data_IF_597211589646
#
_entry.id   IF_597211589646
#
_cell.length_a   1.000
_cell.length_b   1.000
_cell.length_c   1.000
_cell.angle_alpha   90.00
_cell.angle_beta   90.00
_cell.angle_gamma   90.00
#
_symmetry.space_group_name_H-M   'P 1'
#
loop_
_entity.id
_entity.type
_entity.pdbx_description
1 polymer ?
#
# COMPACT_ATOMS: atom_id res chain seq x y z
N UNK A 1 6.35 -29.86 19.35
CA UNK A 1 7.34 -29.15 18.29
C UNK A 1 6.71 -28.15 18.02
N UNK A 2 7.19 -26.47 18.09
CA UNK A 2 7.21 -25.49 17.81
C UNK A 2 7.10 -25.76 16.37
N UNK A 3 6.08 -25.13 15.43
CA UNK A 3 6.32 -24.55 13.89
C UNK A 3 6.02 -23.54 13.67
N UNK A 4 6.76 -22.39 13.70
CA UNK A 4 7.37 -20.83 13.53
C UNK A 4 6.11 -20.41 11.98
N UNK A 5 5.51 -19.53 12.45
CA UNK A 5 4.91 -18.52 10.99
C UNK A 5 5.65 -18.76 9.90
N UNK A 6 5.58 -18.91 8.77
CA UNK A 6 6.16 -18.82 7.58
C UNK A 6 5.05 -18.29 6.45
N UNK A 7 5.57 -17.21 6.58
CA UNK A 7 4.87 -16.24 5.55
C UNK A 7 4.89 -16.52 3.76
N UNK A 8 5.61 -17.58 3.15
CA UNK A 8 5.21 -18.07 2.23
C UNK A 8 3.96 -18.73 1.29
N UNK A 9 2.74 -18.34 1.83
CA UNK A 9 1.43 -18.92 1.16
C UNK A 9 0.56 -18.38 0.26
N UNK A 10 0.94 -17.10 0.57
CA UNK A 10 0.14 -15.95 -0.93
C UNK A 10 0.48 -16.22 -2.18
N UNK A 11 1.56 -16.92 -2.74
CA UNK A 11 1.89 -17.15 -4.26
C UNK A 11 1.22 -18.14 -5.20
N UNK A 12 -0.15 -18.22 -4.78
CA UNK A 12 -0.66 -19.49 -5.57
C UNK A 12 -2.10 -19.01 -5.75
N UNK A 13 -2.49 -18.34 -6.40
CA UNK A 13 -4.01 -18.21 -7.42
C UNK A 13 -3.83 -17.58 -8.78
N UNK A 14 -2.50 -18.33 -9.15
CA UNK A 14 -2.21 -17.92 -11.02
C UNK A 14 -2.79 -18.32 -12.03
N UNK A 15 -4.18 -19.28 -11.23
CA UNK A 15 -5.01 -20.09 -12.81
C UNK A 15 -6.17 -20.41 -12.57
N UNK A 16 -7.03 -19.67 -13.23
CA UNK A 16 -7.78 -20.00 -14.07
C UNK A 16 -9.13 -19.14 -15.22
N UNK A 17 -8.90 -19.98 -16.57
CA UNK A 17 -9.58 -19.75 -17.21
C UNK A 17 -10.17 -18.05 -18.08
N UNK A 18 -9.25 -18.06 -19.31
CA UNK A 18 -9.47 -17.17 -19.83
C UNK A 18 -11.09 -17.41 -20.85
N UNK A 19 -11.61 -16.32 -21.08
CA UNK A 19 -12.85 -16.57 -22.66
C UNK A 19 -13.55 -15.34 -22.18
N UNK A 20 -12.88 -14.00 -23.15
CA UNK A 20 -13.68 -13.78 -24.13
C UNK A 20 -12.86 -13.03 -24.81
N UNK A 21 -12.61 -12.89 -26.32
CA UNK A 21 -11.98 -12.31 -27.15
C UNK A 21 -13.21 -11.45 -27.98
N UNK A 22 -13.63 -10.12 -27.64
CA UNK A 22 -14.01 -9.03 -28.25
C UNK A 22 -14.70 -7.96 -27.56
N UNK A 23 -13.83 -7.32 -26.80
CA UNK A 23 -14.17 -5.90 -26.65
C UNK A 23 -12.71 -5.19 -25.82
N UNK A 24 -11.59 -5.48 -26.70
CA UNK A 24 -10.68 -5.45 -26.13
C UNK A 24 -9.46 -3.99 -25.96
N UNK A 25 -10.34 -3.25 -27.23
CA UNK A 25 -9.35 -1.72 -27.29
C UNK A 25 -10.30 -0.65 -26.42
N UNK A 26 -11.14 -1.16 -25.89
CA UNK A 26 -12.18 0.13 -24.88
C UNK A 26 -11.97 -0.18 -23.55
N UNK A 27 -12.07 -1.48 -23.24
CA UNK A 27 -11.45 -2.15 -21.63
C UNK A 27 -10.06 -2.34 -21.34
N UNK A 28 -9.27 -2.21 -22.81
CA UNK A 28 -7.77 -1.95 -22.20
C UNK A 28 -7.33 -0.32 -22.00
N UNK A 29 -7.76 0.20 -22.96
CA UNK A 29 -7.75 2.06 -22.86
C UNK A 29 -8.32 2.90 -21.15
N UNK A 30 -9.64 1.95 -20.76
CA UNK A 30 -10.22 2.23 -19.09
C UNK A 30 -9.47 1.45 -18.81
N UNK A 31 -8.69 0.23 -18.19
CA UNK A 31 -7.74 -0.13 -17.62
C UNK A 31 -6.20 0.25 -17.32
N UNK A 32 -5.63 0.93 -18.24
CA UNK A 32 -4.45 2.07 -18.42
C UNK A 32 -5.14 3.34 -17.87
N UNK A 33 -6.28 3.85 -17.70
CA UNK A 33 -6.21 5.51 -17.15
C UNK A 33 -6.52 4.72 -15.75
N UNK A 34 -7.57 3.85 -15.51
CA UNK A 34 -7.65 3.47 -13.71
C UNK A 34 -6.54 3.02 -13.19
N UNK A 35 -5.09 2.77 -13.58
CA UNK A 35 -3.72 2.68 -13.03
C UNK A 35 -3.14 3.85 -12.68
N UNK A 36 -3.65 4.67 -14.00
CA UNK A 36 -2.81 6.10 -14.24
C UNK A 36 -3.60 6.97 -13.05
N UNK A 37 -4.92 6.68 -12.98
CA UNK A 37 -5.75 7.45 -11.44
C UNK A 37 -5.03 7.16 -10.11
N UNK A 38 -5.54 5.98 -10.64
CA UNK A 38 -4.57 5.49 -9.00
C UNK A 38 -3.18 5.80 -8.77
N UNK A 39 -2.00 5.80 -9.80
CA UNK A 39 -0.87 6.07 -9.64
C UNK A 39 -0.82 7.43 -9.07
N UNK A 40 -1.48 8.83 -9.53
CA UNK A 40 -1.75 9.68 -9.31
C UNK A 40 -2.42 9.77 -7.47
N UNK A 41 -3.37 8.83 -7.25
CA UNK A 41 -3.91 8.91 -5.95
C UNK A 41 -2.85 8.83 -4.82
N UNK A 42 -2.09 7.68 -5.26
CA UNK A 42 -0.93 6.94 -4.18
C UNK A 42 -0.26 8.20 -3.64
N UNK A 43 0.61 8.78 -5.10
CA UNK A 43 1.33 10.21 -4.80
C UNK A 43 1.19 10.99 -3.71
N UNK A 44 -0.48 11.27 -4.09
CA UNK A 44 -1.10 12.13 -3.71
C UNK A 44 -1.32 11.81 -1.50
N UNK A 45 -1.43 10.95 -1.63
CA UNK A 45 -1.75 9.77 -0.12
C UNK A 45 -0.46 9.63 0.14
N UNK A 46 0.79 9.18 -0.63
CA UNK A 46 1.86 9.30 0.03
C UNK A 46 2.62 10.23 0.47
N UNK A 47 2.48 11.56 0.34
CA UNK A 47 2.75 12.61 1.05
C UNK A 47 1.99 13.41 1.97
N UNK A 48 0.64 13.21 1.84
CA UNK A 48 -0.35 12.71 3.02
C UNK A 48 -0.11 12.27 4.36
N UNK A 49 0.42 10.69 4.16
CA UNK A 49 0.76 9.59 4.67
C UNK A 49 1.59 10.07 6.03
N UNK A 50 2.80 11.16 5.44
CA UNK A 50 3.71 11.87 6.71
C UNK A 50 3.26 12.64 7.55
N UNK A 51 2.20 12.88 7.72
CA UNK A 51 1.30 13.99 8.71
C UNK A 51 -0.18 13.06 9.57
N UNK A 52 -0.61 12.08 8.66
CA UNK A 52 -1.90 11.61 8.92
C UNK A 52 -1.93 11.00 10.39
N UNK A 53 -2.85 10.97 10.96
CA UNK A 53 -3.06 10.15 12.44
C UNK A 53 -3.32 8.57 12.20
N UNK A 54 -2.74 7.56 13.13
CA UNK A 54 -3.48 6.82 12.63
C UNK A 54 -4.51 6.01 12.35
N UNK A 55 -5.96 6.80 12.70
CA UNK A 55 -7.05 6.42 12.29
C UNK A 55 -6.79 7.16 10.84
N UNK A 56 -6.66 8.47 10.56
CA UNK A 56 -6.51 8.73 8.60
C UNK A 56 -5.59 7.73 7.71
N UNK A 57 -4.56 7.16 8.65
CA UNK A 57 -3.52 6.16 7.95
C UNK A 57 -4.56 4.68 7.86
N UNK A 58 -4.77 4.48 8.41
CA UNK A 58 -6.09 3.08 8.86
C UNK A 58 -7.29 2.97 7.65
N UNK A 59 -7.79 4.65 7.18
CA UNK A 59 -8.89 4.90 6.52
C UNK A 59 -8.06 4.84 5.14
N UNK A 60 -6.86 5.11 4.79
CA UNK A 60 -6.06 5.56 3.77
C UNK A 60 -5.60 3.88 3.02
N UNK A 61 -5.25 3.59 3.95
CA UNK A 61 -4.73 1.61 3.61
C UNK A 61 -6.02 0.82 3.38
N UNK A 62 -6.93 1.09 4.49
CA UNK A 62 -8.30 0.51 3.80
C UNK A 62 -9.15 0.70 2.03
N UNK A 63 -8.75 2.11 2.11
CA UNK A 63 -9.28 3.06 0.94
C UNK A 63 -8.05 2.10 -0.58
N UNK A 64 -6.64 2.30 0.10
CA UNK A 64 -5.66 1.66 -1.07
C UNK A 64 -6.33 0.59 -1.47
N UNK A 65 -6.43 -0.15 -0.05
CA UNK A 65 -6.45 -2.03 -0.80
C UNK A 65 -8.09 -2.22 -1.63
N UNK A 66 -8.93 -1.51 -1.19
CA UNK A 66 -10.53 -1.30 -1.56
C UNK A 66 -10.18 -0.74 -3.33
N UNK A 67 -9.41 0.23 -3.29
CA UNK A 67 -9.13 0.46 -5.26
C UNK A 67 -8.48 -0.59 -5.57
N UNK A 68 -7.11 -0.94 -5.01
CA UNK A 68 -6.11 -2.18 -5.91
C UNK A 68 -7.08 -3.17 -6.20
N UNK A 69 -7.87 -3.57 -5.29
CA UNK A 69 -8.35 -4.70 -5.36
C UNK A 69 -9.48 -4.74 -6.80
N UNK A 70 -10.34 -3.52 -6.76
CA UNK A 70 -11.30 -2.98 -8.10
C UNK A 70 -9.91 -3.13 -9.14
N UNK A 71 -8.80 -2.65 -9.38
CA UNK A 71 -8.13 -2.56 -10.61
C UNK A 71 -7.64 -3.74 -11.11
N UNK A 72 -7.09 -4.83 -9.86
CA UNK A 72 -6.64 -5.90 -10.00
C UNK A 72 -7.45 -6.85 -10.92
N UNK A 73 -8.98 -6.67 -10.73
CA UNK A 73 -9.84 -7.48 -11.44
C UNK A 73 -9.92 -7.56 -12.73
N UNK A 74 -9.27 -5.91 -13.04
CA UNK A 74 -9.44 -5.57 -14.74
C UNK A 74 -7.62 -6.28 -15.18
N UNK A 75 -7.03 -6.71 -14.11
CA UNK A 75 -5.61 -7.04 -14.87
C UNK A 75 -5.45 -8.36 -15.74
N UNK A 76 -6.20 -8.92 -16.46
CA UNK A 76 -6.08 -9.56 -17.50
C UNK A 76 -6.08 -8.97 -18.59
N UNK A 77 -7.07 -7.57 -18.63
CA UNK A 77 -7.07 -6.67 -19.97
C UNK A 77 -5.75 -5.99 -19.63
N UNK A 78 -4.76 -5.87 -18.99
CA UNK A 78 -3.57 -5.18 -19.19
C UNK A 78 -2.50 -5.73 -19.93
N UNK A 79 -1.75 -4.67 -21.02
CA UNK A 79 -1.05 -4.42 -21.38
C UNK A 79 0.43 -5.00 -20.69
N UNK A 80 1.61 -4.58 -21.34
CA UNK A 80 3.14 -4.88 -20.79
C UNK A 80 3.11 -3.96 -19.86
N UNK A 81 2.84 -2.64 -20.43
CA UNK A 81 2.88 -1.14 -20.00
C UNK A 81 2.03 -0.87 -18.99
N UNK A 82 1.10 -1.33 -18.68
CA UNK A 82 -0.06 -1.00 -17.64
C UNK A 82 0.51 -2.03 -16.53
N UNK A 83 0.98 -3.15 -16.47
CA UNK A 83 1.54 -4.16 -15.59
C UNK A 83 2.74 -3.56 -15.25
N UNK A 84 4.03 -2.86 -16.00
CA UNK A 84 5.33 -1.78 -15.37
C UNK A 84 4.73 -0.91 -14.24
N UNK A 85 3.32 -0.30 -14.95
CA UNK A 85 2.70 1.32 -14.05
C UNK A 85 2.41 0.41 -12.91
N UNK A 86 1.53 -0.44 -12.99
CA UNK A 86 1.22 -1.29 -11.08
C UNK A 86 2.14 -1.52 -10.46
N UNK A 87 3.01 -2.17 -11.02
CA UNK A 87 4.87 -2.87 -10.05
C UNK A 87 4.88 -1.30 -9.76
N UNK A 88 5.41 -0.25 -10.53
CA UNK A 88 5.86 0.51 -9.30
C UNK A 88 4.71 1.21 -8.61
N UNK A 89 3.44 1.45 -8.74
CA UNK A 89 2.30 2.40 -8.31
C UNK A 89 2.41 1.13 -6.50
N UNK A 90 2.85 -0.28 -6.53
CA UNK A 90 2.52 -1.50 -5.60
C UNK A 90 3.91 -0.50 -4.51
N UNK A 91 5.05 -0.82 -5.83
CA UNK A 91 6.80 -0.26 -5.09
C UNK A 91 6.49 0.90 -4.02
N UNK A 92 5.74 2.00 -4.51
CA UNK A 92 5.38 3.39 -3.94
C UNK A 92 4.89 3.21 -2.82
N UNK A 93 3.55 2.21 -3.00
CA UNK A 93 2.67 2.71 -1.87
C UNK A 93 3.64 1.51 -0.45
N UNK A 94 4.35 0.33 -0.76
CA UNK A 94 4.80 -0.42 0.18
C UNK A 94 6.12 0.62 0.73
N UNK A 95 6.77 1.54 -0.16
CA UNK A 95 7.30 2.52 0.73
C UNK A 95 7.11 3.44 1.75
N UNK A 96 5.62 4.31 1.42
CA UNK A 96 4.87 4.69 2.32
C UNK A 96 4.74 3.99 3.50
N UNK A 97 4.01 2.63 3.49
CA UNK A 97 3.79 1.61 4.19
C UNK A 97 5.26 1.34 5.18
N UNK A 98 6.42 1.71 4.95
CA UNK A 98 7.15 1.17 5.82
C UNK A 98 7.85 2.63 5.96
N UNK A 99 7.60 4.00 5.48
CA UNK A 99 7.64 5.63 6.76
C UNK A 99 6.48 5.13 7.63
N UNK A 100 5.57 4.98 7.21
CA UNK A 100 4.37 5.14 7.89
C UNK A 100 4.36 4.27 9.40
N UNK A 101 5.12 3.13 9.31
CA UNK A 101 5.09 1.98 10.38
C UNK A 101 6.47 2.37 10.99
N UNK A 102 7.22 3.43 10.57
CA UNK A 102 8.52 3.79 11.27
C UNK A 102 8.07 5.16 12.27
N UNK A 103 7.27 5.74 11.39
CA UNK A 103 6.73 6.96 12.03
C UNK A 103 6.22 6.99 13.44
N UNK A 104 5.10 5.48 13.70
CA UNK A 104 4.46 5.13 14.42
C UNK A 104 5.17 4.35 15.63
N UNK A 105 6.05 3.62 14.80
CA UNK A 105 6.58 2.57 16.06
C UNK A 105 7.93 3.79 16.75
N UNK A 106 8.72 4.67 16.23
CA UNK A 106 9.13 6.20 16.90
C UNK A 106 8.04 6.63 17.76
N UNK A 107 6.90 7.09 17.87
CA UNK A 107 5.77 8.03 18.66
C UNK A 107 5.67 6.84 19.90
N UNK A 108 5.75 5.54 19.77
CA UNK A 108 5.40 4.50 20.80
C UNK A 108 6.60 4.76 21.97
N UNK A 109 7.55 4.88 21.35
CA UNK A 109 9.12 4.82 22.13
C UNK A 109 9.14 6.60 22.44
N UNK A 110 8.18 6.96 23.76
CA UNK A 110 8.39 7.96 24.63
C UNK A 110 10.09 7.87 25.06
N UNK A 111 10.45 9.14 24.39
CA UNK A 111 11.54 9.10 25.65
C UNK A 111 11.37 8.94 27.37
N UNK A 112 11.94 8.66 28.06
CA UNK A 112 11.79 8.46 29.06
C UNK A 112 12.21 9.70 29.88
N UNK A 113 11.68 10.92 29.93
CA UNK A 113 12.19 12.52 29.89
C UNK A 113 12.61 12.11 31.89
N UNK A 114 13.39 11.68 31.96
CA UNK A 114 14.32 11.54 33.16
C UNK A 114 13.90 13.50 33.76
N UNK A 115 13.03 13.29 34.37
CA UNK A 115 13.17 14.71 35.39
C UNK A 115 13.68 14.62 36.29
N UNK A 116 15.35 14.52 36.48
CA UNK A 116 15.80 14.74 37.63
C UNK A 116 15.63 16.19 38.15
N UNK A 117 14.48 16.47 38.76
CA UNK A 117 14.35 17.51 39.59
C UNK A 117 15.02 17.98 40.38
N UNK A 118 16.18 18.90 40.07
CA UNK A 118 16.97 20.12 40.78
C UNK A 118 16.61 19.79 42.18
N UNK A 119 17.04 19.67 43.17
CA UNK A 119 16.83 19.96 44.59
C UNK A 119 18.06 19.06 45.26
N UNK A 120 19.12 19.53 45.60
CA UNK A 120 19.68 19.67 47.08
C UNK A 120 20.99 20.61 47.26
N UNK A 121 20.96 21.49 47.21
CA UNK A 121 22.17 22.59 47.67
C UNK A 121 22.05 22.71 49.40
N UNK A 122 22.97 21.19 49.44
CA UNK A 122 23.69 21.38 51.03
C UNK A 122 24.69 20.45 50.79
#
# INVERSE_FOLDING_TARGET
MKFNKNIKTWLLVCLLAGFVMACSSETRHSANRDVEEFSAWVDENSTRAETATEEEWNEMEAEYNRRATEIEKRSADWDDQTKAEWEKVQTQWQETVGRSETRFRASEVEPEFDTERGDTIQ
#
